data_IF_647482223327
#
_entry.id   IF_647482223327
#
_cell.length_a   1.000
_cell.length_b   1.000
_cell.length_c   1.000
_cell.angle_alpha   90.00
_cell.angle_beta   90.00
_cell.angle_gamma   90.00
#
_symmetry.space_group_name_H-M   'P 1'
#
loop_
_entity.id
_entity.type
_entity.pdbx_description
1 polymer ?
#
# COMPACT_ATOMS: atom_id res chain seq x y z
N UNK A 1 -15.70 -34.69 9.57
CA UNK A 1 -15.00 -32.86 9.62
C UNK A 1 -14.62 -32.44 8.47
N UNK A 2 -13.77 -33.49 7.90
CA UNK A 2 -12.73 -33.29 7.26
C UNK A 2 -12.78 -32.85 5.64
N UNK A 3 -14.37 -33.85 5.62
CA UNK A 3 -14.98 -33.51 4.17
C UNK A 3 -15.35 -32.22 4.13
N UNK A 4 -16.25 -31.33 5.40
CA UNK A 4 -16.42 -29.87 4.98
C UNK A 4 -15.42 -28.96 4.81
N UNK A 5 -14.27 -29.52 5.40
CA UNK A 5 -12.93 -28.59 5.15
C UNK A 5 -12.80 -28.63 3.18
N UNK A 6 -12.67 -29.77 3.06
CA UNK A 6 -12.70 -29.66 1.41
C UNK A 6 -13.85 -29.21 0.84
N UNK A 7 -14.88 -29.48 0.92
CA UNK A 7 -15.82 -28.70 0.77
C UNK A 7 -15.65 -27.04 0.58
N UNK A 8 -15.64 -26.55 1.57
CA UNK A 8 -14.81 -25.17 1.92
C UNK A 8 -14.04 -24.53 0.89
N UNK A 9 -12.67 -25.32 1.14
CA UNK A 9 -11.78 -25.29 0.09
C UNK A 9 -12.39 -25.22 -0.89
N UNK A 10 -12.68 -26.00 -2.08
CA UNK A 10 -13.15 -26.14 -3.35
C UNK A 10 -14.08 -24.67 -3.38
N UNK A 11 -15.16 -24.63 -2.54
CA UNK A 11 -15.93 -23.20 -2.82
C UNK A 11 -15.19 -22.04 -2.69
N UNK A 12 -14.02 -22.16 -1.87
CA UNK A 12 -13.15 -20.84 -2.16
C UNK A 12 -12.36 -20.72 -3.38
N UNK A 13 -12.21 -21.56 -3.75
CA UNK A 13 -11.15 -22.04 -5.13
C UNK A 13 -12.31 -21.39 -6.48
N UNK A 14 -13.37 -21.82 -6.29
CA UNK A 14 -14.66 -21.39 -7.19
C UNK A 14 -14.76 -20.03 -7.23
N UNK A 15 -15.18 -19.09 -6.00
CA UNK A 15 -14.91 -18.02 -5.93
C UNK A 15 -14.15 -17.12 -5.92
N UNK A 16 -12.63 -17.51 -6.11
CA UNK A 16 -11.17 -16.95 -6.47
C UNK A 16 -11.33 -16.87 -7.53
N UNK A 17 -11.93 -17.80 -8.68
CA UNK A 17 -12.50 -17.48 -10.40
C UNK A 17 -12.91 -16.66 -10.68
N UNK A 18 -13.82 -16.36 -9.77
CA UNK A 18 -14.53 -14.87 -10.09
C UNK A 18 -13.96 -13.52 -10.03
N UNK A 19 -13.05 -13.64 -9.19
CA UNK A 19 -12.14 -12.47 -8.98
C UNK A 19 -11.45 -11.95 -10.30
N UNK A 20 -12.29 -10.53 -10.70
CA UNK A 20 -11.47 -9.87 -12.02
C UNK A 20 -10.75 -9.30 -11.37
N UNK A 21 -9.56 -9.57 -11.57
CA UNK A 21 -8.00 -8.84 -11.58
C UNK A 21 -7.84 -7.86 -12.39
N UNK A 22 -6.92 -6.69 -12.02
CA UNK A 22 -7.15 -5.61 -12.69
C UNK A 22 -6.04 -5.87 -13.56
N UNK A 23 -5.91 -5.48 -14.85
CA UNK A 23 -4.95 -4.82 -15.73
C UNK A 23 -3.82 -4.79 -15.11
N UNK A 24 -2.80 -5.37 -16.01
CA UNK A 24 -1.33 -4.64 -15.42
C UNK A 24 -1.24 -3.29 -15.66
N UNK A 25 -1.85 -2.75 -16.69
CA UNK A 25 -1.54 -1.24 -16.83
C UNK A 25 -2.54 -0.73 -15.57
N UNK A 26 -3.46 -0.40 -14.98
CA UNK A 26 -3.92 -0.31 -13.63
C UNK A 26 -3.38 -0.47 -12.20
N UNK A 27 -2.71 -1.64 -12.04
CA UNK A 27 -1.99 -2.17 -11.27
C UNK A 27 -0.51 -0.97 -11.52
N UNK A 28 -0.03 -0.81 -12.57
CA UNK A 28 1.10 -0.02 -12.21
C UNK A 28 1.28 1.47 -12.47
N UNK A 29 -0.93 2.09 -12.65
CA UNK A 29 -0.95 3.42 -12.84
C UNK A 29 -1.04 3.57 -10.97
N UNK A 30 -1.96 2.72 -10.43
CA UNK A 30 -2.19 2.71 -8.62
C UNK A 30 -0.67 2.72 -8.41
N UNK A 31 0.24 1.81 -8.58
CA UNK A 31 1.50 1.91 -7.47
C UNK A 31 2.02 3.29 -8.08
N UNK A 32 2.25 3.59 -8.92
CA UNK A 32 2.91 5.12 -9.21
C UNK A 32 2.45 6.24 -8.70
N UNK A 33 1.02 6.12 -8.75
CA UNK A 33 0.09 7.08 -7.76
C UNK A 33 0.69 6.84 -6.25
N UNK A 34 0.90 6.28 -5.93
CA UNK A 34 0.52 5.81 -4.62
C UNK A 34 2.82 6.19 -4.45
N UNK A 35 3.21 5.76 -5.28
CA UNK A 35 4.65 5.86 -5.39
C UNK A 35 4.96 7.59 -5.17
N UNK A 36 4.29 8.58 -5.77
CA UNK A 36 4.30 10.00 -5.69
C UNK A 36 3.91 10.63 -4.69
N UNK A 37 2.79 10.11 -4.34
CA UNK A 37 2.36 10.89 -2.88
C UNK A 37 2.79 10.56 -1.80
N UNK A 38 3.64 8.76 -1.80
CA UNK A 38 4.53 8.48 -0.69
C UNK A 38 6.01 9.76 -0.38
N UNK A 39 6.22 9.92 -1.83
CA UNK A 39 7.67 10.59 -1.92
C UNK A 39 7.16 12.15 -1.75
N UNK A 40 6.18 12.90 -2.06
CA UNK A 40 5.60 13.81 -1.60
C UNK A 40 5.46 13.99 0.47
N UNK A 41 5.31 13.36 0.88
CA UNK A 41 5.44 12.73 1.87
C UNK A 41 6.43 12.67 2.83
N UNK A 42 6.97 12.00 2.21
CA UNK A 42 8.78 12.05 2.80
C UNK A 42 9.42 13.47 2.36
N UNK A 43 9.40 14.09 1.53
CA UNK A 43 9.81 15.20 1.53
C UNK A 43 9.57 16.14 2.31
N UNK A 44 8.17 16.03 2.44
CA UNK A 44 7.67 17.53 3.51
C UNK A 44 8.17 16.66 4.75
N UNK A 45 7.91 15.86 5.33
CA UNK A 45 8.51 15.13 6.66
C UNK A 45 10.19 15.68 6.78
N UNK A 46 10.77 15.47 6.01
CA UNK A 46 12.05 15.89 5.78
C UNK A 46 12.41 16.94 5.98
N UNK A 47 11.72 18.10 5.21
CA UNK A 47 11.82 19.35 5.58
C UNK A 47 11.38 19.50 7.14
N UNK A 48 10.13 19.44 7.65
CA UNK A 48 9.68 19.72 9.05
C UNK A 48 10.69 19.45 9.90
N UNK A 49 11.62 18.43 9.79
CA UNK A 49 12.52 17.66 11.29
C UNK A 49 13.79 18.61 10.61
N UNK A 50 13.75 19.06 9.48
CA UNK A 50 15.18 20.29 9.04
C UNK A 50 14.83 21.16 9.60
N UNK A 51 13.60 21.89 8.86
CA UNK A 51 13.44 23.25 10.27
C UNK A 51 13.49 22.80 11.72
N UNK A 52 12.49 21.73 12.14
CA UNK A 52 12.54 21.74 13.67
C UNK A 52 13.84 21.62 14.29
N UNK A 53 14.52 20.74 13.32
CA UNK A 53 16.41 20.57 14.01
C UNK A 53 16.95 22.10 14.30
N UNK A 54 16.75 22.65 13.12
CA UNK A 54 17.62 24.08 12.79
C UNK A 54 17.17 25.10 13.80
N UNK A 55 15.60 25.37 14.32
CA UNK A 55 15.29 26.53 15.06
C UNK A 55 15.65 25.79 16.53
N UNK A 56 15.95 25.04 16.83
CA UNK A 56 15.84 24.35 17.87
C UNK A 56 17.67 24.69 18.16
N UNK A 57 18.50 23.94 16.91
CA UNK A 57 20.18 24.74 17.57
C UNK A 57 20.21 26.19 17.03
N UNK A 58 19.22 26.59 17.11
CA UNK A 58 19.42 28.41 16.95
C UNK A 58 18.97 28.67 18.36
N UNK A 59 17.90 28.13 18.71
CA UNK A 59 17.58 28.23 20.31
C UNK A 59 18.45 27.93 21.42
N UNK A 60 18.90 26.98 20.98
CA UNK A 60 20.07 26.59 22.14
C UNK A 60 21.33 26.66 22.06
#
# INVERSE_FOLDING_TARGET
MIDKIKEFLNQVQVEMKKVTWPEKDELINATLVVFVISAIFTLFIFFADSLMTYIINLLY
#
